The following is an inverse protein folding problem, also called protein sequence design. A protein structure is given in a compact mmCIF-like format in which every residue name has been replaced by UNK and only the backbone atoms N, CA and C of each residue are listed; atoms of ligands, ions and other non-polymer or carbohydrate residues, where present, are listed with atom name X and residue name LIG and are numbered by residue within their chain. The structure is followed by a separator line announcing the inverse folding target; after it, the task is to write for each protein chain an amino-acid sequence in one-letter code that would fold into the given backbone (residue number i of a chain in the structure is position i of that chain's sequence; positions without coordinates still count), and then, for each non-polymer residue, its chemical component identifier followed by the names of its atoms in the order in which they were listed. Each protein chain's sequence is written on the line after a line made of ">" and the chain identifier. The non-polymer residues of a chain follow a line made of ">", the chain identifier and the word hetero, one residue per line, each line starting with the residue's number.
data_IF_213412169628
#
_entry.id   IF_213412169628
#
_cell.length_a   1.000
_cell.length_b   1.000
_cell.length_c   1.000
_cell.angle_alpha   90.00
_cell.angle_beta   90.00
_cell.angle_gamma   90.00
#
_symmetry.space_group_name_H-M   'P 1'
#
loop_
_entity.id
_entity.type
_entity.pdbx_description
1 polymer ?
#
# COMPACT_ATOMS: atom_id res chain seq x y z
N UNK A 1 -6.51 -32.97 -15.64
CA UNK A 1 -5.51 -31.79 -15.98
C UNK A 1 -5.66 -30.87 -16.30
N UNK A 2 -5.35 -29.56 -14.99
CA UNK A 2 -5.71 -28.28 -15.55
C UNK A 2 -4.39 -27.45 -15.34
N UNK A 3 -3.86 -27.40 -16.74
CA UNK A 3 -2.49 -26.17 -16.62
C UNK A 3 -2.76 -25.35 -16.63
N UNK A 4 -2.67 -24.25 -15.25
CA UNK A 4 -2.34 -23.28 -15.06
C UNK A 4 -1.73 -22.67 -15.70
N UNK A 5 -1.52 -21.67 -16.69
CA UNK A 5 -0.55 -21.07 -17.26
C UNK A 5 -0.56 -19.63 -16.54
N UNK A 6 0.25 -19.56 -15.71
CA UNK A 6 1.12 -17.89 -15.11
C UNK A 6 1.05 -17.26 -16.17
N UNK A 7 0.17 -16.04 -16.31
CA UNK A 7 0.47 -15.34 -17.03
C UNK A 7 1.76 -14.34 -16.95
N UNK A 8 2.36 -13.49 -17.91
CA UNK A 8 3.45 -12.73 -17.95
C UNK A 8 2.89 -11.21 -17.52
N UNK A 9 3.82 -10.91 -16.38
CA UNK A 9 2.95 -9.37 -16.23
C UNK A 9 2.73 -8.23 -17.32
N UNK A 10 1.03 -8.31 -17.13
CA UNK A 10 0.46 -6.83 -18.11
C UNK A 10 1.19 -5.42 -17.99
N UNK A 11 1.66 -5.55 -19.00
CA UNK A 11 1.43 -3.95 -19.26
C UNK A 11 0.09 -3.20 -19.65
N UNK A 12 -0.54 -2.81 -18.74
CA UNK A 12 -1.61 -2.57 -19.60
C UNK A 12 -2.07 -1.88 -20.59
N UNK A 13 -2.70 -2.94 -21.49
CA UNK A 13 -3.46 -3.00 -22.86
C UNK A 13 -4.75 -2.12 -22.49
N UNK A 14 -5.15 -1.51 -21.50
CA UNK A 14 -6.08 -0.47 -21.86
C UNK A 14 -6.02 0.36 -23.06
N UNK A 15 -6.88 0.04 -24.05
CA UNK A 15 -7.27 1.38 -24.99
C UNK A 15 -7.74 2.69 -25.03
N UNK A 16 -8.07 2.70 -23.62
CA UNK A 16 -8.49 4.16 -22.74
C UNK A 16 -7.26 4.89 -22.38
N UNK A 17 -6.00 4.01 -21.50
CA UNK A 17 -5.21 4.61 -20.83
C UNK A 17 -3.80 4.88 -21.82
N UNK A 18 -2.84 6.06 -22.39
CA UNK A 18 -2.10 5.93 -23.04
C UNK A 18 -0.50 5.30 -22.28
N UNK A 19 -0.41 4.29 -23.24
CA UNK A 19 1.00 3.92 -22.58
C UNK A 19 1.99 5.33 -21.87
N UNK A 20 2.15 5.05 -20.21
CA UNK A 20 2.83 6.01 -19.40
C UNK A 20 4.00 5.45 -19.42
N UNK A 21 4.74 6.23 -20.94
CA UNK A 21 6.14 5.95 -20.51
C UNK A 21 6.52 5.98 -19.14
N UNK A 22 7.47 5.21 -18.21
CA UNK A 22 8.44 5.67 -17.00
C UNK A 22 8.63 6.80 -17.23
N UNK A 23 8.59 7.59 -16.50
CA UNK A 23 9.43 8.85 -16.03
C UNK A 23 11.03 8.59 -16.46
N UNK A 24 11.10 9.68 -17.16
CA UNK A 24 12.68 9.75 -17.25
C UNK A 24 13.45 10.00 -15.97
N UNK A 25 14.30 9.40 -15.93
CA UNK A 25 15.27 9.49 -14.64
C UNK A 25 14.71 9.21 -13.24
N UNK A 26 13.45 8.31 -13.13
CA UNK A 26 13.23 7.30 -12.53
C UNK A 26 13.34 5.58 -12.30
N UNK A 27 14.69 6.13 -12.14
CA UNK A 27 15.41 3.70 -12.18
C UNK A 27 14.60 3.48 -10.67
N UNK A 28 14.03 2.61 -11.07
CA UNK A 28 13.29 1.60 -9.84
C UNK A 28 14.90 1.14 -8.85
N UNK A 29 15.44 1.22 -7.53
CA UNK A 29 16.07 1.23 -6.55
C UNK A 29 15.97 0.02 -6.03
N UNK A 30 17.44 -0.55 -6.22
CA UNK A 30 18.08 -1.39 -5.79
C UNK A 30 18.13 -1.78 -3.84
N UNK A 31 17.49 -2.81 -3.53
CA UNK A 31 17.46 -3.15 -1.90
C UNK A 31 19.16 -3.90 -2.38
N UNK A 32 20.35 -3.71 -1.19
CA UNK A 32 21.08 -4.36 -0.93
C UNK A 32 21.50 -5.10 -0.23
N UNK A 33 21.60 -6.91 -0.15
CA UNK A 33 21.48 -7.67 0.30
C UNK A 33 20.58 -8.49 0.14
N UNK A 34 19.71 -8.31 -0.46
CA UNK A 34 18.38 -9.13 -0.94
C UNK A 34 18.87 -9.35 -2.60
N UNK A 35 18.62 -10.50 -3.07
CA UNK A 35 18.34 -11.07 -4.84
C UNK A 35 17.07 -10.30 -5.19
N UNK A 36 17.09 -9.81 -6.56
CA UNK A 36 16.35 -9.24 -7.11
C UNK A 36 15.07 -9.98 -7.12
N UNK A 37 14.79 -11.43 -7.22
CA UNK A 37 13.64 -12.31 -6.87
C UNK A 37 12.88 -11.77 -5.61
N UNK A 38 13.92 -11.86 -4.58
CA UNK A 38 13.65 -11.56 -3.15
C UNK A 38 13.09 -9.88 -2.83
N UNK A 39 12.92 -9.12 -4.00
CA UNK A 39 12.64 -8.12 -4.35
C UNK A 39 11.28 -7.61 -4.50
N UNK A 40 10.95 -8.64 -5.45
CA UNK A 40 9.19 -8.81 -5.66
C UNK A 40 8.55 -9.22 -4.84
N UNK A 41 7.46 -8.45 -5.00
CA UNK A 41 6.02 -8.54 -3.82
C UNK A 41 5.76 -9.82 -3.49
N UNK A 42 5.37 -10.86 -3.27
CA UNK A 42 4.65 -12.18 -3.55
C UNK A 42 3.76 -12.34 -1.70
N UNK A 43 2.59 -12.12 -2.05
CA UNK A 43 1.59 -12.65 -0.86
C UNK A 43 1.57 -13.64 -0.23
N UNK A 44 2.13 -14.60 -0.74
CA UNK A 44 2.28 -16.03 0.33
C UNK A 44 3.29 -15.87 0.96
N UNK A 45 4.27 -15.05 0.54
CA UNK A 45 5.45 -15.09 1.42
C UNK A 45 5.55 -14.01 2.56
N UNK A 46 4.75 -12.66 2.26
CA UNK A 46 4.96 -11.61 2.50
C UNK A 46 3.36 -11.18 3.49
N UNK A 47 2.67 -11.94 3.10
CA UNK A 47 1.64 -11.40 3.97
C UNK A 47 1.00 -12.31 5.33
N UNK A 48 0.40 -11.72 6.37
CA UNK A 48 -0.18 -12.59 7.47
C UNK A 48 -1.02 -11.24 7.90
N UNK A 49 -2.44 -11.76 7.03
CA UNK A 49 -3.63 -10.59 7.45
C UNK A 49 -4.52 -11.55 8.45
N UNK A 50 -4.75 -10.79 9.91
CA UNK A 50 -5.32 -10.96 10.54
C UNK A 50 -6.73 -10.25 10.49
N UNK A 51 -7.42 -10.17 11.13
CA UNK A 51 -8.83 -9.45 11.55
C UNK A 51 -8.71 -8.72 12.89
N UNK A 52 -8.92 -7.08 12.71
CA UNK A 52 -9.06 -6.16 13.82
C UNK A 52 -10.24 -6.85 14.97
N UNK A 53 -9.45 -6.72 16.15
CA UNK A 53 -10.56 -7.44 17.49
C UNK A 53 -11.38 -6.35 18.03
N UNK A 54 -11.54 -5.12 17.33
CA UNK A 54 -12.44 -4.03 17.73
C UNK A 54 -11.89 -3.16 16.27
N UNK A 55 -13.84 -3.17 16.09
CA UNK A 55 -14.20 -2.07 14.44
C UNK A 55 -15.36 -0.97 15.29
N UNK A 56 -14.91 -0.06 15.12
CA UNK A 56 -15.93 0.90 15.30
C UNK A 56 -16.38 1.82 14.12
N UNK A 57 -17.50 2.21 14.49
CA UNK A 57 -18.74 2.04 13.48
C UNK A 57 -18.53 3.84 13.66
N UNK A 58 -19.02 4.88 12.64
CA UNK A 58 -19.75 6.44 12.64
C UNK A 58 -20.87 6.35 13.24
N UNK A 59 -21.74 6.11 13.32
CA UNK A 59 -22.78 5.16 13.88
C UNK A 59 -23.09 3.53 14.61
N UNK A 60 -23.38 3.21 15.86
CA UNK A 60 -23.38 4.45 17.00
C UNK A 60 -22.15 4.53 17.54
N UNK A 61 -21.05 3.90 17.41
CA UNK A 61 -19.83 4.52 18.57
C UNK A 61 -19.46 5.63 18.49
N UNK A 62 -19.65 6.60 17.23
CA UNK A 62 -19.20 7.89 17.00
C UNK A 62 -20.37 8.74 17.41
N UNK A 63 -20.77 8.88 17.66
CA UNK A 63 -22.64 9.45 17.73
C UNK A 63 -22.78 10.21 16.86
N UNK A 64 -22.56 9.69 15.57
CA UNK A 64 -23.09 10.61 14.55
C UNK A 64 -24.54 10.23 14.06
N UNK A 65 -25.27 11.74 13.32
CA UNK A 65 -26.34 11.35 13.03
C UNK A 65 -26.75 10.22 12.16
N UNK A 66 -27.42 9.38 11.74
CA UNK A 66 -28.46 8.42 11.22
C UNK A 66 -28.28 8.44 9.92
N UNK A 67 -29.11 9.76 10.38
CA UNK A 67 -29.64 10.45 8.55
C UNK A 67 -28.60 11.06 7.82
N UNK A 68 -27.25 11.21 8.53
CA UNK A 68 -26.08 11.53 7.66
C UNK A 68 -25.17 10.55 7.19
N UNK A 69 -24.93 9.44 8.13
CA UNK A 69 -24.57 8.21 8.28
C UNK A 69 -24.73 7.44 6.90
N UNK A 70 -26.53 7.24 6.74
CA UNK A 70 -27.01 6.84 5.96
C UNK A 70 -26.61 7.17 4.40
N UNK A 71 -26.36 8.50 3.76
CA UNK A 71 -25.89 8.76 2.53
C UNK A 71 -24.41 9.13 2.77
N UNK A 72 -23.40 8.21 3.37
CA UNK A 72 -22.07 8.33 3.07
C UNK A 72 -22.20 6.52 2.29
N UNK A 73 -20.96 6.37 1.42
CA UNK A 73 -20.10 5.12 1.11
C UNK A 73 -20.22 4.41 1.86
N UNK A 74 -19.96 4.61 3.62
CA UNK A 74 -19.54 3.51 4.61
C UNK A 74 -19.90 3.87 5.53
N UNK A 75 -20.19 3.30 6.94
CA UNK A 75 -20.55 3.63 8.66
C UNK A 75 -18.72 3.16 9.09
N UNK A 76 -18.22 2.76 8.47
CA UNK A 76 -16.84 2.13 8.78
C UNK A 76 -16.51 3.55 10.01
N UNK A 77 -15.54 3.65 10.84
CA UNK A 77 -15.16 4.94 11.57
C UNK A 77 -13.61 4.62 11.71
N UNK A 78 -13.51 3.48 12.57
CA UNK A 78 -11.97 3.15 12.75
C UNK A 78 -12.03 1.58 13.21
N UNK A 79 -10.54 1.15 13.49
CA UNK A 79 -10.19 -0.77 14.12
C UNK A 79 -9.28 -0.56 14.72
N UNK A 80 -9.21 -1.35 15.62
CA UNK A 80 -7.91 -1.33 16.11
C UNK A 80 -6.60 -2.20 15.29
N UNK A 81 -5.44 -2.10 15.60
CA UNK A 81 -4.20 -2.59 15.04
C UNK A 81 -4.33 -3.95 14.62
N UNK A 82 -4.01 -4.54 13.45
CA UNK A 82 -4.11 -5.77 12.81
C UNK A 82 -2.70 -5.90 12.49
N UNK A 83 -2.30 -7.59 12.18
CA UNK A 83 -1.32 -7.70 11.63
C UNK A 83 -1.73 -8.09 9.76
N UNK A 84 -0.83 -7.49 9.42
CA UNK A 84 -0.50 -7.61 7.82
C UNK A 84 0.60 -7.81 7.05
N UNK A 85 1.39 -7.88 7.57
CA UNK A 85 3.21 -8.65 6.96
C UNK A 85 3.23 -9.69 7.87
N UNK A 86 3.67 -11.07 7.29
CA UNK A 86 4.83 -11.82 8.07
C UNK A 86 6.12 -11.47 8.44
N UNK A 87 6.47 -12.25 9.10
CA UNK A 87 8.29 -11.43 9.77
C UNK A 87 9.04 -11.66 8.34
N UNK A 88 8.91 -12.10 7.44
CA UNK A 88 9.74 -11.74 5.92
C UNK A 88 9.18 -10.42 5.43
N UNK A 89 7.93 -10.47 5.45
CA UNK A 89 6.94 -9.57 4.79
C UNK A 89 7.31 -7.97 5.45
N UNK A 90 7.84 -8.11 7.14
CA UNK A 90 8.69 -6.96 8.05
C UNK A 90 10.07 -6.68 7.35
N UNK A 91 10.55 -8.08 7.32
CA UNK A 91 12.52 -7.67 7.18
C UNK A 91 12.09 -7.05 5.98
N UNK A 92 11.46 -7.50 5.05
CA UNK A 92 11.86 -6.59 3.58
C UNK A 92 11.06 -5.47 3.69
N UNK A 93 10.26 -4.94 3.92
CA UNK A 93 9.50 -3.50 4.46
C UNK A 93 10.88 -2.23 5.11
N UNK A 94 10.99 -3.37 5.96
CA UNK A 94 12.02 -2.64 6.21
C UNK A 94 13.53 -1.76 5.80
N UNK A 95 14.05 -2.85 4.56
CA UNK A 95 15.32 -2.67 4.02
C UNK A 95 14.34 -2.07 2.35
N UNK A 96 13.21 -2.19 2.12
CA UNK A 96 12.56 -1.12 1.31
C UNK A 96 12.80 -0.19 0.99
N UNK A 97 12.05 0.36 2.39
CA UNK A 97 12.21 1.82 2.84
C UNK A 97 13.28 2.20 3.40
N UNK A 98 14.38 1.94 4.09
CA UNK A 98 15.62 2.23 4.39
C UNK A 98 16.76 2.37 3.01
N UNK A 99 16.01 1.86 2.07
CA UNK A 99 17.25 2.66 0.47
C UNK A 99 16.68 3.06 -0.38
N UNK A 100 15.23 3.47 0.15
CA UNK A 100 14.63 4.84 -0.77
C UNK A 100 14.41 6.05 0.10
N UNK A 101 14.79 5.60 1.28
CA UNK A 101 14.66 6.92 2.66
C UNK A 101 15.93 8.31 2.33
N UNK A 102 16.21 8.07 1.64
CA UNK A 102 17.63 8.94 0.91
C UNK A 102 16.65 10.06 0.35
N UNK A 103 15.62 9.41 -0.37
CA UNK A 103 14.55 10.73 -1.39
C UNK A 103 13.62 10.57 -0.47
N UNK A 104 13.56 10.94 0.45
CA UNK A 104 12.95 11.58 1.66
C UNK A 104 13.06 13.02 1.50
N UNK A 105 11.77 13.76 1.46
CA UNK A 105 12.11 15.29 1.17
C UNK A 105 11.77 15.95 2.58
N UNK A 106 11.71 17.45 3.15
CA UNK A 106 11.22 18.38 4.27
C UNK A 106 10.20 19.06 3.91
N UNK A 107 8.75 19.08 4.16
CA UNK A 107 8.25 20.03 4.07
C UNK A 107 7.53 21.32 5.60
N UNK A 108 7.18 22.41 4.95
CA UNK A 108 6.44 22.51 6.90
C UNK A 108 5.31 22.47 7.41
N UNK A 109 4.95 21.21 7.32
CA UNK A 109 4.25 20.14 7.98
C UNK A 109 4.75 19.17 8.35
N UNK A 110 5.49 18.50 7.83
CA UNK A 110 6.34 17.46 7.77
C UNK A 110 7.71 17.40 8.00
N UNK A 111 8.19 16.88 8.96
CA UNK A 111 10.01 16.86 9.23
C UNK A 111 10.31 16.15 7.62
N UNK A 112 10.27 14.96 7.50
CA UNK A 112 10.78 14.19 6.76
C UNK A 112 9.41 12.72 6.52
N UNK A 113 9.52 13.04 4.55
CA UNK A 113 8.62 12.91 4.27
C UNK A 113 8.69 11.89 2.65
N UNK A 114 8.16 10.98 2.30
CA UNK A 114 8.25 10.00 0.68
C UNK A 114 6.96 10.06 0.58
N UNK A 115 6.98 10.64 -1.02
CA UNK A 115 5.85 9.92 -1.29
C UNK A 115 6.42 8.95 -2.46
N UNK A 116 5.54 8.69 -2.90
CA UNK A 116 5.60 7.59 -4.46
C UNK A 116 6.27 6.49 -4.18
N UNK A 117 6.37 5.68 -2.91
CA UNK A 117 7.06 4.72 -2.82
C UNK A 117 6.90 3.19 -3.91
N UNK A 118 5.61 3.60 -4.19
CA UNK A 118 5.22 2.41 -5.86
C UNK A 118 5.95 2.38 -6.94
N UNK A 119 7.07 3.49 -7.09
CA UNK A 119 8.08 3.49 -8.10
C UNK A 119 9.33 3.55 -7.96
N UNK A 120 9.37 3.77 -6.50
CA UNK A 120 11.00 3.83 -6.13
C UNK A 120 11.11 2.21 -5.58
N UNK A 121 10.17 1.87 -5.59
CA UNK A 121 11.07 -0.25 -5.23
C UNK A 121 9.50 -0.93 -5.66
N UNK A 122 9.93 -1.95 -6.42
CA UNK A 122 9.32 -3.30 -7.00
C UNK A 122 8.59 -3.78 -5.62
N UNK A 123 9.23 -4.27 -4.38
CA UNK A 123 8.76 -4.45 -3.74
C UNK A 123 7.73 -3.59 -2.89
N UNK A 124 7.43 -2.32 -3.10
CA UNK A 124 6.42 -1.56 -2.57
C UNK A 124 5.20 -1.62 -3.19
N UNK A 125 5.50 -1.59 -4.87
CA UNK A 125 4.90 -1.04 -5.97
C UNK A 125 3.72 -2.63 -5.58
N UNK A 126 4.52 -3.54 -5.67
CA UNK A 126 3.43 -5.05 -5.16
C UNK A 126 2.75 -4.96 -4.22
N UNK A 127 3.57 -4.61 -2.74
CA UNK A 127 2.45 -4.69 -1.93
C UNK A 127 1.36 -3.58 -1.80
N UNK A 128 1.94 -2.57 -2.48
CA UNK A 128 0.95 -1.16 -2.79
C UNK A 128 -0.23 -1.56 -3.44
N UNK A 129 -0.15 -2.60 -3.94
CA UNK A 129 -1.24 -3.16 -5.24
C UNK A 129 -1.24 -4.86 -5.22
N UNK A 130 -1.18 -5.30 -3.86
CA UNK A 130 -1.81 -6.13 -3.44
C UNK A 130 -3.39 -6.61 -3.45
N UNK A 131 -3.93 -7.54 -4.11
CA UNK A 131 -5.18 -7.45 -4.31
C UNK A 131 -5.79 -8.14 -2.74
N UNK A 132 -5.04 -8.94 -2.41
CA UNK A 132 -5.27 -9.45 -1.04
C UNK A 132 -5.30 -8.33 0.01
N UNK A 133 -4.56 -7.26 -0.28
CA UNK A 133 -4.79 -6.44 0.92
C UNK A 133 -6.21 -5.18 0.52
N UNK A 134 -6.14 -5.10 -0.46
CA UNK A 134 -7.28 -4.53 -1.28
C UNK A 134 -8.51 -4.74 -1.04
N UNK A 135 -8.80 -6.04 -0.93
CA UNK A 135 -10.18 -7.40 -0.61
C UNK A 135 -10.20 -6.97 1.09
N UNK A 136 -9.21 -7.18 1.68
CA UNK A 136 -9.13 -6.93 2.88
C UNK A 136 -9.80 -5.27 3.46
N UNK A 137 -9.10 -4.67 3.23
CA UNK A 137 -9.83 -2.95 3.39
C UNK A 137 -10.60 -2.91 2.69
N UNK A 138 -11.43 -3.30 1.62
CA UNK A 138 -12.77 -3.48 1.04
C UNK A 138 -13.96 -3.73 1.94
N UNK A 139 -13.64 -4.99 2.92
CA UNK A 139 -14.04 -5.91 3.37
C UNK A 139 -14.58 -5.24 4.92
N UNK A 140 -13.36 -4.74 5.52
CA UNK A 140 -13.42 -4.39 6.95
C UNK A 140 -14.51 -2.76 6.26
N UNK A 141 -14.27 -2.18 5.65
CA UNK A 141 -14.73 -0.71 5.08
C UNK A 141 -16.09 -0.76 4.71
N UNK A 142 -16.33 -2.19 4.60
CA UNK A 142 -17.78 -2.68 3.86
C UNK A 142 -18.15 -1.83 2.37
N UNK A 143 -16.92 -0.67 2.11
CA UNK A 143 -17.15 -0.42 0.58
C UNK A 143 -15.75 -0.66 -0.58
N UNK A 144 -16.07 -0.41 -1.72
CA UNK A 144 -15.08 -1.21 -2.77
C UNK A 144 -13.97 -0.23 -2.99
N UNK A 145 -12.89 -0.11 -2.11
CA UNK A 145 -11.45 0.39 -1.90
C UNK A 145 -11.41 0.46 -3.57
N UNK A 146 -10.10 1.83 -4.04
CA UNK A 146 -9.91 2.14 -5.38
C UNK A 146 -8.11 2.19 -4.61
N UNK A 147 -7.35 2.29 -5.13
CA UNK A 147 -5.99 2.71 -5.17
C UNK A 147 -6.10 4.41 -5.78
N UNK A 148 -5.13 4.94 -5.04
CA UNK A 148 -5.00 6.40 -5.05
C UNK A 148 -4.85 6.77 -6.81
N UNK A 149 -5.48 7.40 -7.44
CA UNK A 149 -4.97 7.73 -8.75
C UNK A 149 -4.16 8.52 -9.22
N UNK A 150 -3.62 8.83 -8.19
CA UNK A 150 -2.08 9.84 -8.50
C UNK A 150 -1.30 8.92 -7.55
N UNK A 151 -0.35 8.25 -8.59
CA UNK A 151 0.49 7.56 -8.20
C UNK A 151 1.86 7.77 -7.23
N UNK A 152 2.35 9.40 -7.18
CA UNK A 152 2.78 10.31 -6.22
C UNK A 152 2.24 10.09 -4.83
N UNK A 153 1.52 9.81 -4.75
CA UNK A 153 0.44 9.60 -3.52
C UNK A 153 0.42 8.31 -2.88
N UNK A 154 0.70 7.14 -4.29
CA UNK A 154 0.63 6.31 -3.26
C UNK A 154 1.62 5.77 -2.33
N UNK A 155 1.83 5.24 -1.31
CA UNK A 155 3.07 4.94 -0.52
C UNK A 155 3.83 6.22 -0.21
N UNK A 156 2.99 7.23 0.41
CA UNK A 156 2.99 8.29 1.33
C UNK A 156 3.89 7.79 2.50
N UNK A 157 4.78 8.13 3.29
CA UNK A 157 5.64 7.38 4.02
C UNK A 157 6.69 8.53 4.80
N UNK A 158 5.23 8.90 6.13
CA UNK A 158 5.87 9.90 6.93
C UNK A 158 7.29 9.16 8.16
N UNK A 159 8.21 9.70 8.45
CA UNK A 159 9.42 8.91 8.89
C UNK A 159 9.48 9.42 10.25
N UNK A 160 9.66 9.35 11.63
CA UNK A 160 9.98 9.75 12.61
C UNK A 160 11.12 10.86 12.33
N UNK A 161 10.27 12.33 13.07
CA UNK A 161 11.75 13.23 13.10
C UNK A 161 13.09 12.86 13.68
N UNK A 162 13.81 13.26 13.16
CA UNK A 162 15.27 13.02 13.97
C UNK A 162 15.41 13.68 15.43
N UNK A 163 15.79 13.04 16.66
CA UNK A 163 15.71 13.26 18.18
C UNK A 163 16.84 14.24 17.57
N UNK A 164 16.42 15.52 17.58
CA UNK A 164 17.51 16.64 17.86
C UNK A 164 18.28 16.79 19.32
#
# INVERSE_FOLDING_TARGET
>A
SVHCKIMPSFASSCPCCPATEPPKDCAEEFVPGFAEEDQIWRDEKHLALDQPKVIKYLDPDMNNDPKYVSRLATNYGCCSSFRVLSDEGIKMMDHAVESIEKHAVCSPRIPKVLRGGTFRSKFLNGMGHSEAVLRQVSQLTGCEMVYHPMKIQQLHINFKPNDD
#
